data_IF_376124241610
#
_entry.id   IF_376124241610
#
_cell.length_a   1.000
_cell.length_b   1.000
_cell.length_c   1.000
_cell.angle_alpha   90.00
_cell.angle_beta   90.00
_cell.angle_gamma   90.00
#
_symmetry.space_group_name_H-M   'P 1'
#
loop_
_entity.id
_entity.type
_entity.pdbx_description
1 polymer ?
#
# COMPACT_ATOMS: atom_id res chain seq x y z
N UNK A 1 -1.31 -17.48 7.50
CA UNK A 1 -1.22 -15.88 7.60
C UNK A 1 0.05 -15.89 5.90
N UNK A 2 -0.18 -15.01 5.08
CA UNK A 2 0.40 -14.45 4.25
C UNK A 2 0.74 -12.60 4.30
N UNK A 3 2.04 -12.78 3.71
CA UNK A 3 2.30 -11.22 4.01
C UNK A 3 2.25 -10.86 2.51
N UNK A 4 1.40 -9.74 1.76
CA UNK A 4 1.30 -9.25 0.11
C UNK A 4 2.09 -7.75 0.62
N UNK A 5 3.06 -7.41 -0.12
CA UNK A 5 3.97 -6.03 -0.66
C UNK A 5 3.53 -5.85 -2.13
N UNK A 6 3.13 -4.00 -1.47
CA UNK A 6 3.38 -3.32 -3.05
C UNK A 6 4.68 -3.01 -2.92
N UNK A 7 5.23 -3.72 -3.61
CA UNK A 7 6.65 -3.52 -3.91
C UNK A 7 7.19 -2.27 -5.06
N UNK A 8 6.34 -2.17 -5.39
CA UNK A 8 7.09 -1.11 -6.33
C UNK A 8 7.79 0.65 -6.08
N UNK A 9 7.40 0.67 -5.03
CA UNK A 9 7.92 1.85 -4.09
C UNK A 9 8.36 1.30 -2.91
N UNK A 10 8.65 0.70 -2.05
CA UNK A 10 8.99 -0.34 -1.13
C UNK A 10 10.41 -0.41 -0.62
N UNK A 11 10.93 0.55 -0.42
CA UNK A 11 12.30 0.44 0.10
C UNK A 11 13.03 -0.51 1.40
N UNK A 12 12.01 -1.31 2.03
CA UNK A 12 12.30 -1.84 2.87
C UNK A 12 12.12 -3.57 2.60
N UNK A 13 11.86 -3.99 1.55
CA UNK A 13 11.63 -5.68 1.14
C UNK A 13 12.66 -6.37 1.57
N UNK A 14 13.71 -5.86 1.70
CA UNK A 14 14.88 -6.84 2.35
C UNK A 14 14.49 -6.95 3.74
N UNK A 15 14.10 -6.05 4.43
CA UNK A 15 14.02 -5.98 6.00
C UNK A 15 11.91 -6.83 6.10
N UNK A 16 11.77 -7.34 5.11
CA UNK A 16 10.61 -7.65 5.35
C UNK A 16 10.66 -9.06 5.30
N UNK A 17 11.62 -9.64 4.14
CA UNK A 17 11.94 -10.82 3.97
C UNK A 17 13.02 -11.55 4.87
N UNK A 18 13.48 -10.72 5.51
CA UNK A 18 14.50 -11.31 6.46
C UNK A 18 13.68 -11.48 7.29
N UNK A 19 12.67 -10.63 8.11
CA UNK A 19 11.82 -11.18 9.46
C UNK A 19 10.99 -12.45 9.07
N UNK A 20 10.67 -12.02 7.61
CA UNK A 20 9.20 -13.11 7.49
C UNK A 20 9.94 -14.23 7.36
N UNK A 21 11.63 -14.97 7.13
CA UNK A 21 12.03 -15.65 6.88
C UNK A 21 12.10 -16.81 8.40
N UNK A 22 12.78 -15.42 8.89
CA UNK A 22 12.93 -15.95 10.71
C UNK A 22 11.43 -16.63 11.38
N UNK A 23 10.47 -16.29 10.73
CA UNK A 23 9.09 -16.74 11.21
C UNK A 23 8.26 -17.57 10.29
N UNK A 24 9.31 -18.21 9.12
CA UNK A 24 8.46 -19.18 8.55
C UNK A 24 7.07 -18.52 7.70
N UNK A 25 6.86 -17.15 7.48
CA UNK A 25 6.13 -16.57 6.60
C UNK A 25 6.17 -16.56 5.55
N UNK A 26 5.53 -16.65 4.73
CA UNK A 26 5.37 -16.64 3.05
C UNK A 26 5.23 -15.25 2.74
N UNK A 27 6.03 -14.72 2.23
CA UNK A 27 5.71 -13.43 1.23
C UNK A 27 5.71 -13.08 -0.02
N UNK A 28 4.86 -12.32 -0.26
CA UNK A 28 4.55 -12.37 -2.04
C UNK A 28 4.78 -10.79 -2.53
N UNK A 29 5.65 -10.54 -3.26
CA UNK A 29 6.03 -9.26 -3.53
C UNK A 29 5.25 -8.66 -4.46
N UNK A 30 4.76 -7.84 -4.93
CA UNK A 30 3.89 -7.67 -6.15
C UNK A 30 4.78 -6.34 -6.70
N UNK A 31 4.92 -6.62 -7.77
CA UNK A 31 5.23 -5.20 -9.13
C UNK A 31 5.06 -5.06 -10.35
N UNK A 32 4.82 -3.84 -11.08
CA UNK A 32 4.29 -3.27 -12.49
C UNK A 32 5.48 -4.07 -12.99
N UNK A 33 5.23 -4.28 -14.37
CA UNK A 33 6.38 -4.63 -15.67
C UNK A 33 7.35 -3.58 -15.75
N UNK A 34 7.31 -2.00 -15.27
CA UNK A 34 8.72 -1.62 -14.92
C UNK A 34 9.56 -1.89 -14.09
N UNK A 35 9.32 -2.22 -12.75
CA UNK A 35 9.64 -2.76 -11.58
C UNK A 35 9.51 -3.84 -11.45
N UNK A 36 10.48 -5.03 -12.56
CA UNK A 36 10.39 -6.10 -11.91
C UNK A 36 11.32 -6.60 -10.76
N UNK A 37 11.27 -7.16 -9.81
CA UNK A 37 11.99 -7.50 -8.77
C UNK A 37 12.34 -9.26 -8.64
N UNK A 38 12.98 -9.60 -7.93
CA UNK A 38 13.76 -10.79 -8.29
C UNK A 38 14.20 -11.12 -6.71
N UNK A 39 13.45 -12.11 -5.99
CA UNK A 39 13.86 -12.71 -4.80
C UNK A 39 14.03 -14.16 -4.96
N UNK A 40 14.70 -14.94 -3.54
CA UNK A 40 15.10 -16.15 -3.51
C UNK A 40 14.27 -16.47 -2.72
N UNK A 41 13.64 -15.44 -1.79
CA UNK A 41 12.86 -16.01 -0.88
C UNK A 41 10.94 -15.86 -0.96
N UNK A 42 11.36 -14.91 -1.59
CA UNK A 42 9.05 -14.36 -1.98
C UNK A 42 9.20 -14.80 -3.35
N UNK A 43 7.71 -15.13 -3.40
CA UNK A 43 6.84 -15.07 -4.91
C UNK A 43 6.84 -13.90 -5.03
N UNK A 44 7.18 -13.61 -6.74
CA UNK A 44 7.46 -12.51 -7.21
C UNK A 44 5.90 -12.26 -7.93
N UNK A 45 5.10 -11.35 -8.19
CA UNK A 45 3.90 -11.09 -9.08
C UNK A 45 4.19 -10.16 -10.09
N UNK A 46 4.54 -9.78 -11.19
CA UNK A 46 4.60 -9.05 -12.21
C UNK A 46 3.00 -9.31 -12.80
N UNK A 47 2.70 -7.69 -12.88
CA UNK A 47 0.84 -7.19 -12.81
C UNK A 47 1.18 -6.14 -13.93
N UNK A 48 0.61 -6.51 -15.14
CA UNK A 48 0.58 -5.61 -16.15
C UNK A 48 0.65 -4.42 -15.92
N UNK A 49 1.06 -2.98 -16.72
CA UNK A 49 1.59 -1.70 -16.58
C UNK A 49 0.03 -1.01 -15.67
N UNK A 50 0.89 -0.14 -15.21
CA UNK A 50 -0.66 0.82 -14.65
C UNK A 50 -0.64 0.82 -13.66
N UNK A 51 -0.88 2.02 -12.62
CA UNK A 51 -1.16 2.27 -11.18
C UNK A 51 -1.59 1.04 -10.15
N UNK A 52 -2.95 1.12 -11.50
CA UNK A 52 -4.29 0.30 -10.39
C UNK A 52 -3.84 -1.25 -10.43
N UNK A 53 -3.13 -1.68 -11.23
CA UNK A 53 -3.31 -3.35 -11.53
C UNK A 53 -3.02 -3.74 -10.55
N UNK A 54 -1.54 -3.31 -10.08
CA UNK A 54 -1.10 -3.99 -8.42
C UNK A 54 -2.03 -3.79 -7.66
N UNK A 55 -2.49 -2.75 -7.03
CA UNK A 55 -3.54 -2.52 -6.30
C UNK A 55 -5.08 -3.80 -6.04
N UNK A 56 -5.29 -3.76 -7.67
CA UNK A 56 -6.27 -4.83 -7.78
C UNK A 56 -6.13 -6.10 -7.49
N UNK A 57 -4.77 -6.47 -8.13
CA UNK A 57 -4.16 -8.04 -7.83
C UNK A 57 -3.95 -8.19 -6.36
N UNK A 58 -3.44 -7.02 -5.57
CA UNK A 58 -2.94 -7.20 -4.41
C UNK A 58 -4.29 -7.80 -3.34
N UNK A 59 -5.19 -6.68 -3.76
CA UNK A 59 -6.73 -6.81 -3.04
C UNK A 59 -7.14 -7.84 -3.03
N UNK A 60 -7.20 -8.57 -4.59
CA UNK A 60 -7.95 -9.88 -4.92
C UNK A 60 -7.08 -10.97 -4.24
N UNK A 61 -5.90 -10.87 -3.73
CA UNK A 61 -5.23 -11.79 -3.44
C UNK A 61 -5.31 -12.37 -1.92
N UNK A 62 -5.22 -10.98 -1.01
CA UNK A 62 -5.89 -10.87 0.47
C UNK A 62 -7.09 -11.53 1.14
N UNK A 63 -6.61 -11.99 2.35
CA UNK A 63 -7.44 -12.58 2.86
C UNK A 63 -7.86 -12.21 3.87
N UNK A 64 -8.92 -12.55 4.82
CA UNK A 64 -8.77 -12.79 6.16
C UNK A 64 -7.51 -13.20 7.03
N UNK A 65 -6.85 -12.57 7.80
CA UNK A 65 -5.72 -12.80 8.13
C UNK A 65 -4.07 -12.51 7.94
N UNK A 66 -4.49 -11.65 6.90
CA UNK A 66 -3.44 -11.76 5.65
C UNK A 66 -2.44 -10.14 6.29
N UNK A 67 -1.27 -9.98 6.03
CA UNK A 67 -0.49 -8.42 6.37
C UNK A 67 -0.23 -7.94 5.07
N UNK A 68 -0.95 -7.06 4.72
CA UNK A 68 -0.63 -6.27 3.65
C UNK A 68 0.11 -4.73 3.57
N UNK A 69 1.25 -4.71 2.72
CA UNK A 69 2.16 -3.18 3.41
C UNK A 69 2.42 -2.55 2.10
N UNK A 70 1.56 -1.63 2.71
CA UNK A 70 2.21 -0.87 1.04
C UNK A 70 1.96 0.63 1.43
N UNK A 71 2.21 1.80 1.05
CA UNK A 71 1.80 3.60 1.44
C UNK A 71 0.91 3.90 0.75
N UNK A 72 -0.34 3.10 0.19
CA UNK A 72 -1.22 3.68 -0.40
C UNK A 72 -2.18 3.41 0.48
N UNK A 73 -3.07 4.31 0.56
CA UNK A 73 -4.05 4.78 1.93
C UNK A 73 -5.17 3.61 1.55
N UNK A 74 -5.50 3.68 -0.05
CA UNK A 74 -6.85 2.97 -0.49
C UNK A 74 -6.34 1.46 -0.66
N UNK A 75 -5.72 1.33 -0.62
CA UNK A 75 -4.95 0.08 -0.42
C UNK A 75 -4.90 -0.81 0.95
N UNK A 76 -4.64 0.49 1.87
CA UNK A 76 -4.60 -0.34 3.13
C UNK A 76 -6.63 -0.28 3.69
N UNK A 77 -6.74 0.57 3.11
CA UNK A 77 -8.40 0.41 3.75
C UNK A 77 -9.02 -0.20 2.56
N UNK A 78 -8.98 -1.02 1.90
CA UNK A 78 -9.15 -2.33 1.44
C UNK A 78 -9.14 -3.64 2.14
N UNK A 79 -7.76 -3.22 2.45
CA UNK A 79 -7.35 -4.74 2.96
C UNK A 79 -7.92 -4.59 4.49
N UNK A 80 -8.36 -3.75 4.97
CA UNK A 80 -8.60 -3.24 6.67
C UNK A 80 -9.96 -3.99 6.44
N UNK A 81 -11.15 -3.63 5.36
CA UNK A 81 -12.38 -3.97 4.93
C UNK A 81 -12.35 -5.63 4.34
N UNK A 82 -11.30 -6.40 4.27
CA UNK A 82 -11.39 -7.10 4.37
C UNK A 82 -11.28 -8.53 5.20
N UNK A 83 -10.72 -7.39 6.22
CA UNK A 83 -10.56 -7.80 7.15
C UNK A 83 -9.17 -8.24 7.62
N UNK A 84 -7.94 -7.98 6.81
CA UNK A 84 -6.90 -7.90 6.95
C UNK A 84 -6.12 -7.26 7.59
N UNK A 85 -4.75 -7.25 7.75
CA UNK A 85 -4.15 -6.00 8.46
C UNK A 85 -3.56 -5.36 7.32
N UNK A 86 -3.20 -3.71 7.45
CA UNK A 86 -2.17 -3.37 7.05
C UNK A 86 -1.04 -2.71 8.06
N UNK A 87 -0.19 -2.10 7.41
CA UNK A 87 0.95 -1.66 8.01
C UNK A 87 1.70 -0.81 6.64
N UNK A 88 2.38 0.29 6.98
CA UNK A 88 3.05 0.91 6.19
C UNK A 88 4.71 0.52 6.36
N UNK A 89 5.21 1.02 5.01
CA UNK A 89 6.49 0.62 5.22
C UNK A 89 7.49 1.15 6.12
N UNK A 90 7.29 2.31 6.65
CA UNK A 90 7.58 2.75 8.02
C UNK A 90 7.58 2.02 9.11
N UNK A 91 6.64 0.49 9.45
CA UNK A 91 6.16 -0.11 10.64
C UNK A 91 5.04 0.19 11.53
N UNK A 92 4.36 1.42 10.84
CA UNK A 92 3.20 1.91 11.63
C UNK A 92 2.05 1.19 11.22
N UNK A 93 1.25 1.04 11.63
CA UNK A 93 0.01 -0.16 11.46
C UNK A 93 -1.00 1.38 10.92
N UNK A 94 -1.86 0.92 9.75
CA UNK A 94 -2.93 1.23 9.61
C UNK A 94 -4.18 1.13 10.18
N UNK A 95 -4.87 1.62 11.25
CA UNK A 95 -5.91 1.32 12.16
C UNK A 95 -7.75 2.08 11.08
N UNK A 96 -8.91 1.84 11.10
CA UNK A 96 -9.90 2.23 10.77
C UNK A 96 -10.01 3.69 11.07
N UNK A 97 -9.52 4.14 12.57
CA UNK A 97 -9.82 5.56 12.82
C UNK A 97 -8.05 6.58 11.81
N UNK A 98 -7.35 5.99 11.73
CA UNK A 98 -6.27 6.34 11.43
C UNK A 98 -6.13 6.88 9.78
N UNK A 99 -6.84 5.64 8.84
CA UNK A 99 -7.20 6.20 7.69
C UNK A 99 -8.33 6.72 7.28
N UNK A 100 -9.20 7.06 8.24
CA UNK A 100 -10.39 7.43 7.67
C UNK A 100 -9.34 9.26 8.35
N UNK A 101 -8.95 9.37 9.07
CA UNK A 101 -8.36 10.47 8.98
C UNK A 101 -7.70 11.15 7.90
N UNK A 102 -6.52 10.31 7.34
CA UNK A 102 -5.93 10.25 6.27
C UNK A 102 -6.77 10.53 5.23
N UNK A 103 -8.17 9.94 4.78
CA UNK A 103 -8.76 9.95 3.34
C UNK A 103 -9.09 10.95 3.81
N UNK A 104 -9.78 11.76 5.13
CA UNK A 104 -10.23 12.91 4.91
C UNK A 104 -9.45 13.71 4.67
N UNK A 105 -8.24 13.85 5.30
CA UNK A 105 -6.94 15.37 4.65
C UNK A 105 -6.84 15.13 3.46
N UNK A 106 -6.96 13.97 2.78
CA UNK A 106 -6.48 14.20 1.60
C UNK A 106 -7.79 14.70 0.64
N UNK A 107 -8.82 14.83 0.81
CA UNK A 107 -10.01 15.03 0.19
C UNK A 107 -10.17 16.20 0.56
N UNK A 108 -9.93 17.07 1.61
CA UNK A 108 -9.51 18.54 2.11
C UNK A 108 -8.47 18.92 1.34
N UNK A 109 -7.18 18.47 1.22
CA UNK A 109 -6.15 18.90 0.71
C UNK A 109 -6.39 19.30 -1.05
N UNK A 110 -7.07 17.91 -1.68
CA UNK A 110 -7.91 17.87 -2.35
C UNK A 110 -8.36 19.81 -3.10
N UNK A 111 -9.90 19.65 -2.05
CA UNK A 111 -11.03 20.69 -2.20
C UNK A 111 -10.16 21.72 -1.87
N UNK A 112 -8.94 22.40 -1.09
CA UNK A 112 -8.61 23.46 -1.23
C UNK A 112 -7.92 23.55 -2.42
N UNK A 113 -7.00 23.14 -3.03
CA UNK A 113 -6.52 23.41 -3.94
C UNK A 113 -7.15 23.36 -5.37
N UNK A 114 -8.77 23.08 -5.30
CA UNK A 114 -9.59 23.40 -6.02
C UNK A 114 -10.01 24.90 -6.17
N UNK A 115 -10.51 25.43 -4.59
CA UNK A 115 -10.42 26.39 -4.28
C UNK A 115 -9.16 27.20 -4.55
N UNK A 116 -8.02 27.32 -4.26
CA UNK A 116 -7.15 27.96 -5.19
C UNK A 116 -6.95 28.30 -6.61
N UNK A 117 -7.18 27.20 -7.20
CA UNK A 117 -7.76 27.89 -8.29
C UNK A 117 -8.76 28.68 -9.29
N UNK A 118 -9.57 28.65 -8.29
CA UNK A 118 -10.38 29.47 -8.76
C UNK A 118 -10.28 30.73 -8.06
N UNK A 119 -9.53 31.05 -7.35
CA UNK A 119 -9.20 32.01 -6.25
C UNK A 119 -7.99 32.54 -6.77
N UNK A 120 -7.46 32.78 -7.64
CA UNK A 120 -5.95 32.68 -8.00
C UNK A 120 -5.39 33.52 -7.56
N UNK A 121 -5.51 34.74 -6.81
CA UNK A 121 -5.28 35.97 -6.41
C UNK A 121 -5.12 36.47 -4.94
N UNK A 122 -5.20 34.75 -4.33
CA UNK A 122 -5.38 34.39 -3.13
C UNK A 122 -4.10 33.76 -2.57
N UNK A 123 -3.32 34.21 -2.63
CA UNK A 123 -2.30 33.48 -1.75
C UNK A 123 -2.60 32.60 -0.28
N UNK A 124 -2.72 31.69 -0.53
CA UNK A 124 -3.50 30.10 0.49
C UNK A 124 -2.47 30.29 1.48
N UNK A 125 -2.67 30.60 2.69
CA UNK A 125 -1.59 30.08 4.07
C UNK A 125 -1.45 28.52 4.42
#
# INVERSE_FOLDING_TARGET
MQIFVDADACPVVDIIEKISKKHHISVTLLCDTNHVLHSDYSEVIVVGAGADAVDYKLISLCTKDDVVITQDYGVAAMALGKGAAAIHQSGKWYTNNNIDQMLMTRHLNKKARRLSLIHISEPTR
#
